data_IF_374010821511
#
_entry.id   IF_374010821511
#
_cell.length_a   1.000
_cell.length_b   1.000
_cell.length_c   1.000
_cell.angle_alpha   90.00
_cell.angle_beta   90.00
_cell.angle_gamma   90.00
#
_symmetry.space_group_name_H-M   'P 1'
#
loop_
_entity.id
_entity.type
_entity.pdbx_description
1 polymer ?
#
# COMPACT_ATOMS: atom_id res chain seq x y z
N UNK A 1 -10.32 -56.02 26.44
CA UNK A 1 -9.71 -54.99 25.97
C UNK A 1 -10.60 -53.62 25.89
N UNK A 2 -9.47 -52.74 26.50
CA UNK A 2 -10.32 -51.36 26.26
C UNK A 2 -10.22 -50.73 25.00
N UNK A 3 -10.45 -50.47 24.17
CA UNK A 3 -10.35 -49.79 22.84
C UNK A 3 -10.61 -48.37 23.09
N UNK A 4 -9.20 -47.61 22.84
CA UNK A 4 -9.33 -46.33 23.29
C UNK A 4 -9.82 -45.78 21.76
N UNK A 5 -10.80 -45.99 21.30
CA UNK A 5 -10.91 -44.97 19.98
C UNK A 5 -10.92 -43.11 20.15
N UNK A 6 -9.13 -42.94 19.36
CA UNK A 6 -9.26 -41.55 19.41
C UNK A 6 -9.99 -40.71 18.29
N UNK A 7 -10.50 -39.87 18.51
CA UNK A 7 -11.40 -38.76 17.23
C UNK A 7 -10.27 -38.65 16.39
N UNK A 8 -11.13 -39.10 15.15
CA UNK A 8 -10.39 -38.81 13.76
C UNK A 8 -10.60 -36.99 13.45
N UNK A 9 -9.94 -36.43 13.39
CA UNK A 9 -10.30 -35.11 13.56
C UNK A 9 -9.12 -34.41 11.63
N UNK A 10 -9.91 -33.50 11.25
CA UNK A 10 -8.62 -32.73 9.98
C UNK A 10 -7.73 -31.83 10.94
N UNK A 11 -6.33 -31.58 10.73
CA UNK A 11 -5.47 -30.79 11.18
C UNK A 11 -4.84 -30.08 10.23
N UNK A 12 -3.77 -29.08 10.58
CA UNK A 12 -2.37 -28.45 9.97
C UNK A 12 -1.55 -29.05 10.64
N UNK A 13 -0.70 -28.96 9.52
CA UNK A 13 0.69 -28.93 10.23
C UNK A 13 2.10 -28.07 9.27
N UNK A 14 2.55 -27.49 9.63
CA UNK A 14 3.72 -26.67 8.40
C UNK A 14 4.42 -27.68 8.12
N UNK A 15 4.57 -27.39 6.76
CA UNK A 15 5.56 -27.78 5.74
C UNK A 15 6.78 -26.99 5.63
N UNK A 16 8.09 -26.94 5.87
CA UNK A 16 8.65 -25.98 6.08
C UNK A 16 9.51 -26.18 4.29
N UNK A 17 9.57 -27.02 3.72
CA UNK A 17 9.50 -27.11 2.24
C UNK A 17 8.83 -26.50 1.11
N UNK A 18 7.66 -26.55 1.81
CA UNK A 18 6.87 -25.94 0.77
C UNK A 18 6.24 -24.53 1.50
N UNK A 19 7.32 -23.90 2.87
CA UNK A 19 6.27 -22.72 3.09
C UNK A 19 5.10 -22.38 3.93
N UNK A 20 3.92 -23.46 4.00
CA UNK A 20 2.79 -23.08 4.28
C UNK A 20 2.52 -24.24 4.91
N UNK A 21 1.28 -24.16 5.65
CA UNK A 21 0.62 -25.32 6.21
C UNK A 21 -0.79 -26.05 5.69
N UNK A 22 -0.71 -27.44 5.56
CA UNK A 22 -1.10 -28.03 5.08
C UNK A 22 -2.04 -29.22 5.76
N UNK A 23 -3.15 -29.17 5.53
CA UNK A 23 -3.98 -30.19 5.86
C UNK A 23 -3.98 -31.66 5.84
N UNK A 24 -4.56 -32.35 7.48
CA UNK A 24 -4.05 -33.40 7.09
C UNK A 24 -4.89 -34.17 8.20
N UNK A 25 -5.48 -35.79 8.01
CA UNK A 25 -6.06 -36.40 8.91
C UNK A 25 -5.02 -37.01 10.12
N UNK A 26 -5.79 -36.25 11.43
CA UNK A 26 -5.25 -36.92 12.53
C UNK A 26 -6.32 -37.99 13.25
N UNK A 27 -5.55 -39.30 13.58
CA UNK A 27 -6.06 -40.10 14.28
C UNK A 27 -6.52 -40.03 15.88
N UNK A 28 -6.26 -38.64 15.93
CA UNK A 28 -6.43 -38.74 18.08
C UNK A 28 -5.25 -38.56 18.64
N UNK A 29 -4.78 -39.90 18.39
CA UNK A 29 -3.96 -40.23 19.38
C UNK A 29 -2.31 -40.15 19.13
N UNK A 30 -1.01 -39.36 19.54
CA UNK A 30 0.11 -39.22 19.65
C UNK A 30 0.18 -38.54 18.73
N UNK A 31 1.57 -37.69 18.50
CA UNK A 31 1.71 -36.61 17.87
C UNK A 31 2.96 -35.78 18.11
N UNK A 32 3.23 -34.67 17.51
CA UNK A 32 4.20 -33.83 17.81
C UNK A 32 3.68 -32.25 17.95
N UNK A 33 4.27 -31.44 18.19
CA UNK A 33 3.81 -29.86 18.38
C UNK A 33 3.36 -29.35 16.66
N UNK A 34 3.82 -29.78 15.39
CA UNK A 34 3.61 -29.52 14.55
C UNK A 34 2.15 -30.17 14.25
N UNK A 35 1.05 -29.77 14.40
CA UNK A 35 -0.25 -30.53 14.87
C UNK A 35 -1.34 -29.22 15.12
N UNK A 36 -2.02 -28.65 14.35
CA UNK A 36 -2.49 -27.19 14.49
C UNK A 36 -4.34 -27.55 14.22
N UNK A 37 -4.96 -27.20 15.18
CA UNK A 37 -6.53 -27.34 14.90
C UNK A 37 -7.10 -26.16 13.46
N UNK A 38 -6.83 -25.22 13.11
CA UNK A 38 -6.93 -24.47 12.06
C UNK A 38 -5.74 -24.40 11.29
N UNK A 39 -5.88 -23.84 9.95
CA UNK A 39 -4.45 -23.73 9.32
C UNK A 39 -4.01 -21.93 9.70
N UNK A 40 -5.14 -21.03 9.99
CA UNK A 40 -4.65 -19.97 10.70
C UNK A 40 -3.41 -20.17 12.20
N UNK A 41 -4.36 -21.30 12.94
CA UNK A 41 -3.41 -21.06 13.70
C UNK A 41 -1.82 -21.59 13.82
N UNK A 42 -1.97 -22.91 12.66
CA UNK A 42 -0.66 -23.40 11.65
C UNK A 42 0.68 -21.81 11.70
N UNK A 43 -0.45 -20.86 10.76
CA UNK A 43 0.20 -19.86 9.79
C UNK A 43 0.65 -18.89 10.89
N UNK A 44 -0.08 -18.31 11.92
CA UNK A 44 0.57 -18.02 12.93
C UNK A 44 1.43 -18.05 13.93
N UNK A 45 1.44 -18.95 14.43
CA UNK A 45 2.69 -19.61 14.77
C UNK A 45 3.68 -19.78 14.04
N UNK A 46 3.86 -20.78 13.08
CA UNK A 46 4.69 -21.17 11.98
C UNK A 46 5.19 -20.04 11.02
N UNK A 47 4.12 -19.35 10.46
CA UNK A 47 5.10 -18.75 9.61
C UNK A 47 5.76 -17.34 9.79
N UNK A 48 5.48 -17.11 11.53
CA UNK A 48 5.87 -16.06 12.21
C UNK A 48 7.34 -16.64 12.41
N UNK A 49 7.63 -17.43 12.56
CA UNK A 49 8.97 -18.31 12.93
C UNK A 49 10.05 -17.62 11.86
N UNK A 50 9.61 -17.58 10.57
CA UNK A 50 10.70 -17.15 9.83
C UNK A 50 10.90 -15.85 9.46
N UNK A 51 10.38 -14.96 10.06
CA UNK A 51 10.58 -13.56 10.50
C UNK A 51 10.83 -13.34 11.76
N UNK A 52 12.08 -11.98 11.91
CA UNK A 52 12.25 -11.47 13.41
C UNK A 52 10.47 -11.03 14.31
N UNK A 53 9.89 -10.60 12.77
CA UNK A 53 9.48 -9.71 13.15
C UNK A 53 8.24 -9.76 12.63
N UNK A 54 6.86 -10.17 12.36
CA UNK A 54 5.65 -10.24 11.79
C UNK A 54 5.30 -11.42 11.31
N UNK A 55 5.17 -11.38 9.86
CA UNK A 55 4.93 -12.59 8.95
C UNK A 55 5.26 -12.60 7.63
N UNK A 56 5.91 -13.79 7.16
CA UNK A 56 6.76 -13.23 5.56
C UNK A 56 5.40 -12.65 4.43
N UNK A 57 5.91 -11.58 3.82
CA UNK A 57 5.07 -11.41 2.57
C UNK A 57 4.70 -12.09 1.67
N UNK A 58 3.69 -12.48 1.52
CA UNK A 58 2.69 -13.43 0.18
C UNK A 58 2.63 -12.86 -0.90
N UNK A 59 2.63 -13.54 -2.04
CA UNK A 59 2.22 -12.90 -3.15
C UNK A 59 1.09 -14.65 -3.51
N UNK A 60 -0.49 -13.91 -3.44
CA UNK A 60 -1.56 -14.73 -3.35
C UNK A 60 -1.28 -15.88 -1.91
N UNK A 61 -0.80 -16.94 -2.23
CA UNK A 61 -0.85 -18.21 -1.20
C UNK A 61 0.50 -18.41 -0.83
N UNK A 62 1.18 -17.92 -1.45
CA UNK A 62 2.91 -17.95 -1.29
C UNK A 62 3.75 -17.17 -0.77
N UNK A 63 4.99 -17.55 0.04
CA UNK A 63 5.53 -16.38 1.10
C UNK A 63 6.68 -15.78 -0.73
N UNK A 64 6.73 -14.61 -0.54
CA UNK A 64 7.75 -14.04 -0.91
C UNK A 64 9.04 -14.48 -1.00
N UNK A 65 9.76 -15.09 -1.78
CA UNK A 65 10.81 -15.50 -2.06
C UNK A 65 12.00 -14.56 -1.91
N UNK A 66 13.08 -14.26 -1.40
CA UNK A 66 14.55 -13.46 -1.99
C UNK A 66 15.60 -13.93 -1.80
N UNK A 67 16.54 -13.83 -2.42
CA UNK A 67 17.83 -13.72 -2.09
C UNK A 67 18.87 -12.41 -1.72
N UNK A 68 18.44 -11.15 -1.73
CA UNK A 68 19.05 -9.92 -0.87
C UNK A 68 18.09 -8.83 -1.01
N UNK A 69 18.06 -7.96 -0.63
CA UNK A 69 17.11 -6.62 -0.42
C UNK A 69 16.12 -6.42 -1.53
N UNK A 70 16.89 -5.96 -2.29
CA UNK A 70 16.27 -5.53 -3.72
C UNK A 70 14.98 -6.77 -4.29
N UNK A 71 14.64 -7.62 -3.61
CA UNK A 71 13.61 -8.51 -4.35
C UNK A 71 12.61 -8.34 -3.41
N UNK A 72 12.69 -7.47 -2.24
CA UNK A 72 11.54 -7.37 -1.41
C UNK A 72 11.03 -5.88 -2.00
N UNK A 73 10.30 -5.28 -1.01
CA UNK A 73 9.25 -3.85 -1.38
C UNK A 73 10.17 -2.74 -0.29
N UNK A 74 10.59 -2.02 -0.19
CA UNK A 74 11.00 -0.85 0.70
C UNK A 74 10.36 -1.23 2.10
N UNK A 75 9.23 -1.91 2.09
CA UNK A 75 8.50 -1.79 3.75
C UNK A 75 8.92 -3.28 4.30
N UNK A 76 10.08 -4.13 3.74
CA UNK A 76 10.55 -5.35 3.79
C UNK A 76 11.80 -5.50 3.81
N UNK A 77 12.13 -7.02 4.22
CA UNK A 77 13.63 -7.12 4.72
C UNK A 77 13.80 -8.61 3.68
N UNK A 78 15.00 -9.26 3.19
CA UNK A 78 15.33 -10.06 3.08
C UNK A 78 15.92 -11.46 4.41
N UNK A 79 14.94 -12.20 5.48
CA UNK A 79 15.80 -12.98 5.90
C UNK A 79 16.53 -13.72 5.20
N UNK A 80 17.76 -13.64 5.40
CA UNK A 80 18.79 -14.47 4.74
C UNK A 80 18.90 -16.32 5.80
N UNK A 81 18.43 -16.16 6.74
CA UNK A 81 18.08 -18.26 7.43
C UNK A 81 17.06 -18.81 6.18
N UNK A 82 15.75 -17.80 5.75
CA UNK A 82 14.44 -18.62 5.30
C UNK A 82 14.40 -18.19 3.96
N UNK A 83 15.32 -17.50 3.28
CA UNK A 83 15.34 -16.68 2.32
C UNK A 83 13.28 -16.04 1.71
N UNK A 84 13.08 -15.27 2.51
CA UNK A 84 11.83 -14.57 2.34
C UNK A 84 11.56 -13.19 2.81
N UNK A 85 10.74 -12.45 2.10
CA UNK A 85 11.22 -10.88 2.89
C UNK A 85 9.89 -11.16 3.52
N UNK A 86 10.06 -10.04 5.24
CA UNK A 86 9.97 -10.00 6.29
C UNK A 86 9.60 -8.65 6.16
N UNK A 87 8.60 -8.21 7.09
CA UNK A 87 8.17 -6.80 7.34
C UNK A 87 9.29 -5.71 8.42
N UNK A 88 9.68 -4.95 7.64
CA UNK A 88 10.40 -3.82 8.82
C UNK A 88 9.71 -3.51 9.80
N UNK A 89 9.85 -3.14 11.16
CA UNK A 89 9.31 -2.51 12.38
C UNK A 89 8.41 -1.28 12.23
N UNK A 90 8.61 -0.78 10.89
CA UNK A 90 8.02 0.59 10.83
C UNK A 90 6.92 -0.22 10.13
N UNK A 91 7.03 -0.80 8.66
CA UNK A 91 5.71 -1.76 8.51
C UNK A 91 4.58 -2.23 9.05
N UNK A 92 4.99 -2.75 10.54
CA UNK A 92 4.51 -3.56 11.54
C UNK A 92 3.84 -2.25 12.07
N UNK A 93 4.09 -1.58 13.00
CA UNK A 93 3.92 -0.22 13.69
C UNK A 93 3.10 0.76 12.84
N UNK A 94 3.13 0.69 11.90
CA UNK A 94 1.96 1.65 10.96
C UNK A 94 0.55 1.17 10.63
N UNK A 95 0.11 -0.04 10.95
CA UNK A 95 -0.91 -0.94 10.58
C UNK A 95 -2.00 -0.69 11.62
N UNK A 96 -3.26 -0.47 11.35
CA UNK A 96 -4.44 -0.34 12.04
C UNK A 96 -4.79 -1.39 13.06
N UNK A 97 -5.47 -0.88 14.80
CA UNK A 97 -5.74 -1.97 15.35
C UNK A 97 -6.41 -3.14 14.04
N UNK A 98 -6.31 -4.00 14.12
CA UNK A 98 -7.15 -5.29 13.91
C UNK A 98 -7.57 -6.31 14.92
N UNK A 99 -8.75 -6.30 15.39
CA UNK A 99 -9.09 -7.28 16.16
C UNK A 99 -9.59 -8.65 15.66
N UNK A 100 -10.01 -8.30 14.41
CA UNK A 100 -10.51 -9.55 13.61
C UNK A 100 -12.10 -9.91 14.44
N UNK A 101 -12.52 -11.72 13.46
CA UNK A 101 -14.34 -11.23 13.52
C UNK A 101 -14.23 -12.71 14.17
N UNK A 102 -13.14 -13.46 14.68
CA UNK A 102 -13.16 -14.92 15.55
C UNK A 102 -14.43 -14.72 16.41
N UNK A 103 -13.89 -16.36 17.31
CA UNK A 103 -14.55 -16.21 18.97
C UNK A 103 -13.59 -16.02 19.94
N UNK A 104 -12.66 -16.66 19.76
CA UNK A 104 -11.46 -16.29 20.86
C UNK A 104 -11.31 -14.85 21.59
N UNK A 105 -10.97 -14.51 22.63
CA UNK A 105 -10.70 -13.66 23.34
C UNK A 105 -9.10 -13.53 23.77
N UNK A 106 -8.26 -13.18 22.96
CA UNK A 106 -6.81 -13.21 23.49
C UNK A 106 -6.47 -11.79 23.62
N UNK A 107 -5.82 -11.40 24.85
CA UNK A 107 -5.00 -10.63 25.68
C UNK A 107 -3.99 -10.14 24.47
N UNK A 108 -3.92 -8.93 23.74
CA UNK A 108 -2.27 -8.79 23.18
C UNK A 108 -2.53 -7.52 23.35
N UNK A 109 -1.52 -6.78 22.38
CA UNK A 109 -0.71 -5.25 22.20
C UNK A 109 -0.73 -4.80 20.59
N UNK A 110 -0.62 -3.75 20.81
CA UNK A 110 -0.90 -3.17 19.51
C UNK A 110 0.13 -1.63 19.67
N UNK A 111 0.58 -1.27 18.78
CA UNK A 111 0.91 -0.02 18.79
C UNK A 111 0.64 0.60 18.01
N UNK A 112 -0.12 1.96 19.11
CA UNK A 112 -0.80 2.97 18.42
C UNK A 112 -0.24 3.95 18.04
N UNK A 113 0.26 4.47 17.09
CA UNK A 113 0.89 5.15 16.22
C UNK A 113 0.31 6.71 16.53
N UNK A 114 -0.68 7.35 16.87
CA UNK A 114 -1.29 8.35 17.03
C UNK A 114 -1.30 8.63 18.79
N UNK A 115 -1.49 7.77 19.56
CA UNK A 115 -0.76 7.82 21.16
C UNK A 115 0.39 7.46 21.14
N UNK A 116 1.28 7.12 20.17
CA UNK A 116 2.83 6.79 20.46
C UNK A 116 2.87 5.97 21.76
N UNK A 117 1.72 4.89 21.99
CA UNK A 117 1.88 3.66 22.98
C UNK A 117 1.83 3.05 22.31
N UNK A 118 1.90 1.69 23.25
CA UNK A 118 1.78 -0.01 23.19
C UNK A 118 0.06 -0.06 24.19
N UNK A 119 -0.77 -0.09 23.06
CA UNK A 119 -2.26 -0.37 24.13
C UNK A 119 -2.41 -1.76 24.08
N UNK A 120 -3.19 -2.15 24.93
CA UNK A 120 -4.21 -3.51 24.78
C UNK A 120 -5.26 -3.51 24.02
N UNK A 121 -5.45 -4.81 23.53
CA UNK A 121 -6.72 -5.23 23.03
C UNK A 121 -6.69 -6.37 23.50
N UNK A 122 -8.30 -6.89 22.69
CA UNK A 122 -8.57 -8.40 22.60
C UNK A 122 -8.69 -8.92 21.19
N UNK A 123 -8.09 -10.03 20.68
CA UNK A 123 -7.64 -10.50 19.32
C UNK A 123 -8.62 -11.43 19.39
N UNK A 124 -9.21 -11.60 18.05
CA UNK A 124 -10.46 -12.46 17.86
C UNK A 124 -10.08 -14.04 17.72
N UNK A 125 -8.15 -14.31 17.60
CA UNK A 125 -7.74 -15.63 17.32
C UNK A 125 -7.45 -15.34 15.63
N UNK A 126 -8.04 -14.81 14.90
CA UNK A 126 -7.90 -15.10 13.29
C UNK A 126 -7.42 -13.57 12.73
N UNK A 127 -7.63 -13.56 11.52
CA UNK A 127 -7.40 -12.25 10.57
C UNK A 127 -7.09 -10.83 11.42
N UNK A 128 -5.73 -11.19 12.11
CA UNK A 128 -4.92 -9.89 12.63
C UNK A 128 -3.90 -9.26 11.56
N UNK A 129 -3.80 -8.48 12.16
CA UNK A 129 -1.97 -8.45 11.35
C UNK A 129 -1.26 -8.02 11.92
N UNK A 130 0.33 -7.48 11.39
CA UNK A 130 1.17 -7.59 12.38
C UNK A 130 1.34 -7.15 13.33
N UNK A 131 0.95 -6.11 13.62
CA UNK A 131 0.84 -5.18 15.10
C UNK A 131 -0.18 -5.42 15.82
N UNK A 132 0.52 -6.70 16.08
CA UNK A 132 -0.19 -7.79 17.30
C UNK A 132 0.73 -8.61 17.89
N UNK A 133 1.38 -8.03 18.79
CA UNK A 133 1.82 -8.83 20.23
C UNK A 133 1.50 -9.29 21.14
N UNK A 134 2.29 -10.22 21.66
CA UNK A 134 2.13 -11.09 22.94
C UNK A 134 2.35 -10.31 24.39
N UNK A 135 3.50 -9.36 24.04
CA UNK A 135 3.58 -8.72 25.28
C UNK A 135 3.79 -6.76 24.90
N UNK A 136 4.03 -6.38 26.34
CA UNK A 136 3.81 -5.13 25.84
C UNK A 136 5.64 -5.09 25.52
N UNK A 137 6.26 -5.49 26.27
CA UNK A 137 7.64 -5.50 26.12
C UNK A 137 7.98 -5.92 24.25
N UNK A 138 7.84 -6.98 23.71
CA UNK A 138 7.81 -6.99 22.13
C UNK A 138 7.30 -5.58 21.83
N UNK A 139 5.90 -5.10 22.16
CA UNK A 139 5.82 -4.43 21.22
C UNK A 139 6.08 -3.17 21.32
N UNK A 140 6.87 -2.93 22.48
CA UNK A 140 7.53 -1.19 23.08
C UNK A 140 9.00 -1.80 22.15
N UNK A 141 9.67 -2.92 22.15
CA UNK A 141 11.07 -3.15 21.86
C UNK A 141 11.33 -2.83 20.03
N UNK A 142 9.88 -3.30 19.36
CA UNK A 142 9.83 -3.20 17.89
C UNK A 142 9.10 -1.72 17.68
N UNK A 143 8.53 -0.52 18.52
CA UNK A 143 7.60 0.18 17.83
C UNK A 143 8.23 1.80 18.52
N UNK A 144 8.64 1.87 19.99
CA UNK A 144 8.07 2.88 20.55
C UNK A 144 9.76 3.66 19.90
N UNK A 145 10.26 3.13 19.09
CA UNK A 145 11.12 4.65 18.54
C UNK A 145 10.82 4.68 16.93
N UNK A 146 9.79 4.12 16.55
CA UNK A 146 9.53 4.38 15.29
C UNK A 146 8.69 5.89 15.08
N UNK A 147 9.12 6.39 13.92
CA UNK A 147 8.12 7.68 13.67
C UNK A 147 7.15 7.12 12.33
N UNK A 148 6.29 8.11 12.92
CA UNK A 148 4.83 7.34 12.03
C UNK A 148 4.93 7.94 10.47
N UNK A 149 4.94 7.13 9.43
CA UNK A 149 4.56 7.66 8.21
C UNK A 149 3.76 9.00 7.84
N UNK A 150 4.21 10.29 7.57
CA UNK A 150 3.47 11.10 7.46
C UNK A 150 2.51 10.86 6.54
N UNK A 151 1.40 11.22 6.45
CA UNK A 151 0.47 11.07 5.33
C UNK A 151 0.71 12.16 4.31
N UNK A 152 0.59 11.93 3.08
CA UNK A 152 0.65 12.97 2.23
C UNK A 152 -0.31 12.88 1.45
N UNK A 153 -0.40 14.28 0.86
CA UNK A 153 -1.75 14.18 -0.03
C UNK A 153 -1.57 13.58 -1.45
N UNK A 154 -0.33 12.68 -1.99
CA UNK A 154 -0.11 11.89 -2.86
C UNK A 154 1.37 11.65 -2.91
N UNK A 155 1.48 10.46 -3.25
CA UNK A 155 3.02 9.72 -2.91
C UNK A 155 3.40 9.66 -1.75
N UNK A 156 4.23 8.61 -1.40
CA UNK A 156 5.05 8.68 -0.28
C UNK A 156 5.85 9.93 0.50
N UNK A 157 6.12 10.00 1.81
CA UNK A 157 6.81 10.89 2.18
C UNK A 157 8.26 10.53 1.73
N UNK A 158 9.25 11.80 2.23
CA UNK A 158 10.23 11.37 1.86
C UNK A 158 10.98 10.89 2.89
N UNK A 159 12.03 9.98 3.00
CA UNK A 159 12.66 8.90 3.34
C UNK A 159 14.13 9.98 3.81
N UNK A 160 15.01 9.62 4.63
CA UNK A 160 16.55 9.85 4.49
C UNK A 160 17.72 8.86 3.74
N UNK A 161 18.81 8.31 3.91
CA UNK A 161 19.54 7.58 3.64
C UNK A 161 19.35 6.57 4.63
N UNK A 162 18.98 6.50 5.68
CA UNK A 162 18.88 5.48 6.82
C UNK A 162 17.59 5.02 6.75
N UNK A 163 16.50 5.45 5.59
CA UNK A 163 15.17 5.03 5.68
C UNK A 163 14.18 5.84 6.78
N UNK A 164 14.08 6.70 7.45
CA UNK A 164 13.39 7.58 8.49
C UNK A 164 13.06 8.58 7.91
N UNK A 165 11.49 8.29 8.19
CA UNK A 165 10.42 10.17 7.96
C UNK A 165 11.46 11.26 7.97
N UNK A 166 11.47 11.91 6.93
CA UNK A 166 12.15 13.96 7.42
C UNK A 166 11.12 14.38 8.22
N UNK A 167 10.84 14.68 9.27
CA UNK A 167 9.84 15.44 9.80
C UNK A 167 10.46 16.80 9.72
N UNK A 168 9.66 17.76 9.18
CA UNK A 168 9.87 19.47 8.92
C UNK A 168 8.87 20.34 9.43
N UNK A 169 8.98 21.67 9.66
CA UNK A 169 8.40 22.20 10.18
C UNK A 169 8.63 23.75 9.35
N UNK A 170 6.90 24.38 9.24
CA UNK A 170 6.75 25.76 8.20
C UNK A 170 7.37 26.79 9.67
N UNK A 171 7.46 26.43 11.40
CA UNK A 171 7.80 27.48 12.23
C UNK A 171 9.09 27.45 12.21
N UNK A 172 10.13 27.11 11.26
CA UNK A 172 11.34 27.84 11.16
C UNK A 172 11.97 26.87 12.50
N UNK A 173 11.46 26.20 13.23
CA UNK A 173 12.35 25.07 14.27
C UNK A 173 12.54 23.64 13.48
N UNK A 174 12.39 23.31 12.44
CA UNK A 174 12.25 21.91 11.56
C UNK A 174 12.79 22.03 10.63
N UNK A 175 13.62 21.02 10.31
CA UNK A 175 14.04 20.75 8.83
C UNK A 175 13.35 21.98 7.43
N UNK A 176 13.66 22.37 6.46
CA UNK A 176 13.30 22.56 5.37
C UNK A 176 13.11 21.32 4.33
N UNK A 177 12.15 21.00 3.93
CA UNK A 177 12.00 20.06 2.87
C UNK A 177 13.30 19.97 1.58
N UNK A 178 13.76 18.96 1.33
CA UNK A 178 14.71 18.55 0.10
C UNK A 178 13.58 19.45 -1.12
N UNK A 179 14.51 19.17 -1.88
CA UNK A 179 13.96 20.09 -3.92
C UNK A 179 12.91 18.93 -3.84
N UNK A 180 11.90 19.47 -4.43
CA UNK A 180 10.73 18.85 -5.15
C UNK A 180 10.11 18.23 -3.97
N UNK A 181 9.88 18.67 -2.71
CA UNK A 181 8.72 17.86 -1.92
C UNK A 181 8.43 19.85 -0.93
N UNK A 182 7.57 19.31 -0.63
CA UNK A 182 7.22 20.40 0.55
C UNK A 182 6.45 20.10 1.57
N UNK A 183 6.62 21.13 2.88
CA UNK A 183 6.32 20.19 4.22
C UNK A 183 4.66 20.24 4.48
N UNK A 184 4.00 19.21 4.58
CA UNK A 184 2.97 19.01 4.84
C UNK A 184 2.67 18.58 6.27
N UNK A 185 1.13 18.63 7.01
CA UNK A 185 0.69 17.98 8.60
C UNK A 185 -0.36 17.14 8.15
N UNK A 186 -0.32 16.13 8.27
CA UNK A 186 -1.34 15.32 8.23
C UNK A 186 -2.39 15.36 9.52
N UNK A 187 -2.48 15.92 10.46
CA UNK A 187 -3.46 16.54 11.68
C UNK A 187 -2.96 15.41 12.85
N UNK A 188 -1.32 14.83 12.22
CA UNK A 188 -0.91 14.68 13.48
C UNK A 188 0.86 14.37 13.77
N UNK A 189 1.24 14.47 12.54
CA UNK A 189 2.94 14.99 12.23
C UNK A 189 3.47 15.78 11.21
N UNK A 190 4.05 16.39 10.95
CA UNK A 190 5.01 16.65 9.93
C UNK A 190 5.97 16.12 9.06
N UNK A 191 5.39 16.03 7.73
CA UNK A 191 6.59 15.37 7.09
C UNK A 191 6.59 16.29 5.78
N UNK A 192 7.84 15.71 4.74
CA UNK A 192 8.03 16.31 3.59
C UNK A 192 7.42 15.50 2.77
N UNK A 193 6.41 15.92 1.49
CA UNK A 193 5.59 15.00 0.37
C UNK A 193 5.90 15.97 -0.66
N UNK A 194 5.80 14.99 -1.69
CA UNK A 194 6.03 15.04 -3.35
C UNK A 194 5.25 16.63 -3.70
N UNK A 195 5.72 17.54 -4.29
CA UNK A 195 4.94 18.22 -4.99
C UNK A 195 4.32 17.97 -5.99
N UNK A 196 3.42 18.36 -6.66
CA UNK A 196 2.53 18.21 -7.40
C UNK A 196 3.41 18.63 -9.30
N UNK A 197 4.18 19.55 -8.94
CA UNK A 197 4.94 19.64 -10.17
C UNK A 197 6.01 18.29 -10.44
N UNK A 198 6.87 18.33 -9.61
CA UNK A 198 7.63 17.12 -9.07
C UNK A 198 6.81 15.64 -9.44
N UNK A 199 5.62 15.46 -8.77
CA UNK A 199 5.20 14.01 -9.05
C UNK A 199 4.53 14.40 -11.36
N UNK A 200 4.02 15.08 -11.51
CA UNK A 200 3.73 15.15 -12.73
C UNK A 200 4.95 15.19 -13.76
N UNK A 201 6.19 15.16 -13.21
CA UNK A 201 7.37 15.18 -14.38
C UNK A 201 8.02 14.08 -14.27
N UNK A 202 7.78 12.84 -13.60
CA UNK A 202 8.27 11.55 -13.29
C UNK A 202 7.67 10.62 -14.18
N UNK A 203 8.72 9.67 -14.95
CA UNK A 203 8.28 9.04 -16.11
C UNK A 203 7.35 7.83 -14.63
N UNK A 204 6.86 6.76 -15.66
CA UNK A 204 5.96 5.79 -14.99
C UNK A 204 7.06 4.53 -14.09
N UNK A 205 7.11 3.84 -12.95
CA UNK A 205 7.72 3.49 -12.38
C UNK A 205 7.36 1.80 -12.09
N UNK A 206 7.38 1.14 -12.65
CA UNK A 206 7.13 -0.05 -12.34
C UNK A 206 6.51 -1.01 -10.84
N UNK A 207 7.99 -0.49 -10.15
CA UNK A 207 8.23 -1.00 -9.04
C UNK A 207 8.85 -2.33 -8.97
N UNK A 208 8.45 -2.88 -7.98
CA UNK A 208 8.45 -4.51 -7.50
C UNK A 208 6.99 -5.33 -7.43
N UNK A 209 7.33 -6.68 -7.64
CA UNK A 209 6.19 -7.35 -7.29
C UNK A 209 6.11 -7.58 -5.62
N UNK A 210 4.93 -7.55 -5.11
CA UNK A 210 4.02 -7.53 -4.14
C UNK A 210 2.71 -7.77 -3.68
N UNK A 211 2.14 -8.56 -2.15
CA UNK A 211 0.84 -8.04 -1.89
C UNK A 211 -0.04 -8.82 -3.41
N UNK A 212 -0.90 -8.48 -3.53
CA UNK A 212 -2.22 -8.77 -4.84
C UNK A 212 -1.40 -9.18 -6.38
N UNK A 213 0.01 -8.53 -6.27
CA UNK A 213 0.59 -8.84 -7.79
C UNK A 213 0.31 -7.63 -8.77
N UNK A 214 0.72 -7.66 -10.21
CA UNK A 214 0.54 -6.57 -11.06
C UNK A 214 -0.83 -5.56 -10.92
N UNK A 215 -1.29 -4.83 -11.37
CA UNK A 215 -2.19 -4.13 -11.82
C UNK A 215 -2.07 -2.61 -13.20
N UNK A 216 -2.76 -2.54 -13.68
CA UNK A 216 -3.01 -1.66 -14.20
C UNK A 216 -3.28 -0.36 -13.55
N UNK A 217 -2.34 1.13 -13.67
CA UNK A 217 -2.01 1.94 -13.07
C UNK A 217 -2.00 2.84 -14.33
N UNK A 218 -2.04 4.15 -14.04
CA UNK A 218 -1.91 5.39 -14.47
C UNK A 218 -0.93 6.49 -14.36
N UNK A 219 -0.11 7.34 -15.63
CA UNK A 219 1.20 7.73 -14.79
C UNK A 219 0.56 8.92 -16.08
N UNK A 220 1.10 10.66 -15.61
CA UNK A 220 1.49 11.75 -16.58
C UNK A 220 2.23 11.47 -17.44
N UNK A 221 2.06 11.27 -18.70
CA UNK A 221 3.48 11.29 -19.91
C UNK A 221 3.47 12.73 -20.22
N UNK A 222 4.35 13.53 -19.85
CA UNK A 222 5.13 15.01 -19.70
C UNK A 222 5.26 15.08 -21.00
N UNK A 223 5.66 14.31 -22.23
CA UNK A 223 5.92 14.62 -23.64
C UNK A 223 4.84 14.58 -24.42
N UNK A 224 3.80 13.67 -24.38
CA UNK A 224 2.28 13.13 -24.44
C UNK A 224 1.05 14.38 -24.18
N UNK A 225 1.40 14.38 -22.58
CA UNK A 225 0.14 15.45 -22.38
C UNK A 225 -0.78 14.62 -21.92
N UNK A 226 -0.76 13.68 -21.72
CA UNK A 226 -1.58 12.19 -21.62
C UNK A 226 -1.30 11.64 -20.12
N UNK A 227 -2.57 11.05 -19.93
CA UNK A 227 -2.49 10.04 -18.72
C UNK A 227 -2.24 8.81 -19.26
N UNK A 228 -1.51 8.18 -19.14
CA UNK A 228 -1.06 6.60 -19.86
C UNK A 228 -1.59 5.54 -19.19
N UNK A 229 -1.61 4.24 -19.68
CA UNK A 229 -1.52 3.22 -18.69
C UNK A 229 -0.21 2.30 -18.20
N UNK A 230 -0.45 1.90 -17.48
CA UNK A 230 1.21 0.95 -17.14
C UNK A 230 1.07 -0.36 -16.46
N UNK A 231 1.77 -0.61 -16.59
CA UNK A 231 1.66 -2.35 -15.47
C UNK A 231 2.93 -1.67 -14.24
N UNK A 232 1.91 -2.18 -13.39
CA UNK A 232 1.93 -1.66 -11.59
C UNK A 232 2.69 -3.11 -10.69
N UNK A 233 3.76 -2.84 -10.72
CA UNK A 233 3.74 -4.65 -9.58
C UNK A 233 3.65 -4.50 -8.32
N UNK A 234 3.04 -3.33 -8.05
CA UNK A 234 2.74 -3.45 -6.44
C UNK A 234 2.79 -2.43 -5.45
N UNK A 235 4.45 -2.54 -5.32
CA UNK A 235 4.56 -1.62 -4.14
C UNK A 235 6.08 -1.08 -4.74
N UNK A 236 6.90 -0.13 -4.41
CA UNK A 236 7.60 0.78 -4.97
C UNK A 236 7.54 1.10 -5.89
N UNK A 237 6.68 1.87 -6.29
CA UNK A 237 6.36 2.86 -7.53
C UNK A 237 7.23 3.99 -7.20
N UNK A 238 6.85 5.00 -7.82
CA UNK A 238 6.90 6.60 -7.67
C UNK A 238 5.31 7.58 -7.74
N UNK A 239 5.73 8.60 -6.97
CA UNK A 239 4.34 9.31 -6.97
C UNK A 239 3.48 9.07 -8.04
N UNK A 240 4.00 9.43 -9.52
CA UNK A 240 3.22 9.19 -10.79
C UNK A 240 2.47 8.25 -11.10
N UNK A 241 1.80 8.03 -10.34
CA UNK A 241 0.91 6.56 -9.83
C UNK A 241 -0.55 7.07 -9.64
N UNK A 242 -1.32 6.49 -10.31
CA UNK A 242 -2.86 6.93 -9.87
C UNK A 242 -3.55 5.37 -10.06
N UNK A 243 -4.67 5.20 -9.35
CA UNK A 243 -5.31 3.79 -9.75
C UNK A 243 -6.06 4.02 -10.49
N UNK A 244 -6.63 5.34 -11.03
CA UNK A 244 -7.41 5.54 -12.27
C UNK A 244 -7.35 6.27 -13.04
N UNK A 245 -7.34 7.20 -14.26
CA UNK A 245 -7.02 7.75 -15.01
C UNK A 245 -7.54 9.59 -14.60
N UNK A 246 -8.89 9.24 -14.50
CA UNK A 246 -9.43 10.23 -14.52
C UNK A 246 -8.89 11.10 -13.07
N UNK A 247 -8.09 10.26 -11.80
CA UNK A 247 -7.52 10.42 -10.90
C UNK A 247 -5.84 11.00 -11.38
N UNK A 248 -5.48 10.32 -12.06
CA UNK A 248 -4.67 11.01 -13.04
C UNK A 248 -4.06 12.65 -13.66
N UNK A 249 -5.30 13.02 -14.21
CA UNK A 249 -6.02 13.99 -15.40
C UNK A 249 -6.46 14.93 -14.19
N UNK A 250 -7.16 14.93 -13.53
CA UNK A 250 -7.51 16.04 -12.30
C UNK A 250 -5.99 16.38 -11.68
N UNK A 251 -4.96 15.18 -10.89
CA UNK A 251 -4.12 16.00 -10.08
C UNK A 251 -2.99 16.18 -11.40
N UNK A 252 -2.79 15.65 -12.38
CA UNK A 252 -1.50 16.66 -13.25
C UNK A 252 -1.94 17.50 -14.28
N UNK A 253 -3.73 18.33 -14.15
CA UNK A 253 -4.25 19.22 -14.68
C UNK A 253 -4.11 19.21 -16.02
N UNK A 254 -4.05 17.93 -16.34
CA UNK A 254 -4.51 17.52 -18.23
C UNK A 254 -6.07 17.64 -18.54
N UNK A 255 -6.98 17.54 -17.53
CA UNK A 255 -8.41 17.37 -17.86
C UNK A 255 -9.33 18.51 -17.02
N UNK A 256 -9.04 19.54 -16.98
CA UNK A 256 -9.47 20.94 -15.92
C UNK A 256 -10.18 21.40 -17.06
N UNK A 257 -11.43 21.66 -17.30
CA UNK A 257 -12.18 22.36 -18.02
C UNK A 257 -12.54 23.89 -17.20
N UNK A 258 -12.90 24.64 -17.90
CA UNK A 258 -12.78 26.44 -17.09
C UNK A 258 -14.08 25.93 -16.09
N UNK A 259 -15.01 25.43 -16.31
CA UNK A 259 -16.22 25.50 -15.87
C UNK A 259 -16.68 24.15 -15.11
N UNK A 260 -15.23 23.19 -14.85
CA UNK A 260 -15.99 21.80 -14.13
C UNK A 260 -15.97 20.79 -15.20
N UNK A 261 -16.01 19.18 -15.20
CA UNK A 261 -16.08 18.49 -16.03
C UNK A 261 -14.48 18.45 -16.44
N UNK A 262 -14.33 16.99 -17.32
CA UNK A 262 -13.45 16.35 -18.06
C UNK A 262 -13.67 16.74 -19.43
N UNK A 263 -12.83 16.94 -20.30
CA UNK A 263 -12.25 17.22 -21.60
C UNK A 263 -13.20 16.03 -22.51
N UNK A 264 -13.68 16.07 -23.34
CA UNK A 264 -13.84 14.39 -24.49
C UNK A 264 -12.51 13.85 -25.00
N UNK A 265 -12.85 12.62 -24.53
CA UNK A 265 -11.74 11.40 -25.48
C UNK A 265 -12.44 11.46 -26.74
N UNK A 266 -11.86 10.75 -27.71
CA UNK A 266 -12.14 9.65 -28.70
C UNK A 266 -12.61 8.44 -28.53
N UNK A 267 -12.45 7.62 -29.62
CA UNK A 267 -13.02 6.21 -29.43
C UNK A 267 -11.73 5.58 -29.07
N UNK A 268 -10.14 6.17 -29.04
CA UNK A 268 -8.93 5.66 -28.79
C UNK A 268 -8.67 5.82 -27.21
N UNK A 269 -9.67 6.21 -26.61
CA UNK A 269 -9.42 7.15 -25.54
C UNK A 269 -8.03 8.73 -25.01
N UNK A 270 -7.85 8.79 -26.43
CA UNK A 270 -7.00 10.16 -26.30
C UNK A 270 -7.92 11.45 -26.41
N UNK A 271 -7.68 12.40 -25.54
CA UNK A 271 -7.81 13.69 -25.58
C UNK A 271 -8.22 14.37 -27.13
N UNK A 272 -10.20 15.00 -27.26
CA UNK A 272 -9.74 15.44 -28.49
C UNK A 272 -9.30 16.66 -28.51
N UNK A 273 -8.46 17.03 -29.31
CA UNK A 273 -7.90 18.30 -29.63
C UNK A 273 -8.95 18.72 -30.88
N UNK A 274 -8.99 20.56 -30.27
CA UNK A 274 -9.99 21.56 -31.34
C UNK A 274 -9.15 22.07 -31.80
N UNK A 275 -9.47 22.70 -33.16
CA UNK A 275 -8.47 23.74 -34.11
C UNK A 275 -9.29 24.40 -34.76
N UNK A 276 -9.02 25.02 -35.68
CA UNK A 276 -9.87 25.94 -36.49
C UNK A 276 -10.29 24.64 -37.82
N UNK A 277 -9.89 23.80 -37.52
CA UNK A 277 -9.82 22.65 -38.46
C UNK A 277 -10.68 21.09 -38.02
N UNK A 278 -10.68 21.04 -36.48
CA UNK A 278 -11.51 19.89 -35.68
C UNK A 278 -12.44 20.65 -35.25
N UNK A 279 -13.33 20.21 -35.17
CA UNK A 279 -14.68 20.65 -34.10
C UNK A 279 -14.79 19.67 -33.01
N UNK A 280 -15.23 20.37 -31.98
CA UNK A 280 -15.52 19.46 -30.75
C UNK A 280 -17.26 18.44 -31.24
N UNK A 281 -17.42 17.85 -30.80
CA UNK A 281 -18.96 17.09 -30.70
C UNK A 281 -19.78 18.15 -30.55
N UNK A 282 -20.94 17.73 -30.65
CA UNK A 282 -22.29 18.85 -30.47
C UNK A 282 -22.54 18.99 -28.69
N UNK A 283 -22.26 18.43 -27.78
CA UNK A 283 -22.21 18.68 -26.41
C UNK A 283 -21.32 19.51 -26.08
N UNK A 284 -20.34 19.48 -26.14
CA UNK A 284 -19.04 20.15 -26.06
C UNK A 284 -18.60 21.33 -26.55
N UNK A 285 -17.65 22.32 -26.27
CA UNK A 285 -17.44 23.79 -26.54
C UNK A 285 -15.57 23.51 -26.92
N UNK A 286 -15.34 24.11 -27.55
CA UNK A 286 -13.59 23.94 -27.74
C UNK A 286 -13.36 25.03 -26.85
N UNK A 287 -12.44 25.01 -25.85
CA UNK A 287 -11.71 25.87 -24.51
C UNK A 287 -10.13 26.05 -25.03
N UNK A 288 -9.65 26.61 -24.63
CA UNK A 288 -8.18 26.90 -24.19
C UNK A 288 -7.81 26.66 -22.79
N UNK A 289 -7.04 25.43 -22.00
CA UNK A 289 -6.75 25.07 -20.98
C UNK A 289 -5.37 25.15 -20.63
N UNK A 290 -5.07 25.18 -19.45
CA UNK A 290 -3.54 25.41 -19.05
C UNK A 290 -3.05 24.07 -18.65
N UNK A 291 -2.23 23.31 -19.49
CA UNK A 291 -1.74 21.93 -19.08
C UNK A 291 -0.39 22.07 -19.07
N UNK A 292 0.16 21.92 -17.87
CA UNK A 292 1.39 22.82 -17.17
C UNK A 292 2.16 24.15 -17.56
N UNK A 293 2.68 23.92 -18.05
CA UNK A 293 3.47 25.50 -18.91
C UNK A 293 2.79 25.87 -20.13
N UNK A 294 1.73 24.84 -20.52
CA UNK A 294 1.34 25.72 -21.92
C UNK A 294 -0.08 25.47 -21.80
N UNK A 295 -0.83 26.49 -23.37
CA UNK A 295 -1.99 26.29 -23.32
C UNK A 295 -2.39 25.76 -24.26
N UNK A 296 -3.07 24.68 -24.00
CA UNK A 296 -4.29 23.77 -25.30
C UNK A 296 -5.14 24.10 -25.42
N UNK A 297 -6.02 23.60 -26.68
CA UNK A 297 -7.19 23.54 -26.58
C UNK A 297 -7.72 22.10 -26.55
N UNK A 298 -9.04 22.02 -26.25
CA UNK A 298 -9.28 20.96 -25.60
C UNK A 298 -10.98 20.87 -25.65
N UNK A 299 -12.07 19.81 -26.00
CA UNK A 299 -13.29 19.97 -26.26
C UNK A 299 -13.70 19.86 -25.00
N UNK A 300 -14.48 20.51 -24.07
CA UNK A 300 -15.10 20.85 -22.88
C UNK A 300 -16.30 20.82 -22.60
N UNK A 301 -17.03 19.76 -21.86
CA UNK A 301 -18.50 19.79 -21.70
C UNK A 301 -19.26 21.39 -21.77
N UNK A 302 -20.02 21.77 -22.67
CA UNK A 302 -21.86 22.84 -22.82
C UNK A 302 -21.48 23.09 -21.35
N UNK A 303 -22.18 24.80 -21.06
CA UNK A 303 -22.38 24.90 -19.72
C UNK A 303 -23.82 24.65 -19.90
N UNK A 304 -24.17 23.61 -19.18
CA UNK A 304 -25.36 23.24 -18.83
C UNK A 304 -25.34 21.33 -18.84
N UNK A 305 -24.56 21.00 -19.22
CA UNK A 305 -24.63 19.58 -19.16
C UNK A 305 -23.84 19.20 -17.44
N UNK A 306 -22.69 19.66 -17.80
CA UNK A 306 -21.92 19.66 -16.06
C UNK A 306 -22.56 19.79 -14.52
N UNK A 307 -23.97 19.71 -14.58
CA UNK A 307 -24.64 19.44 -13.51
C UNK A 307 -25.20 18.12 -12.85
N UNK A 308 -25.41 17.06 -14.18
CA UNK A 308 -26.38 16.27 -13.89
C UNK A 308 -25.83 14.80 -13.83
N UNK A 309 -24.01 14.94 -13.41
CA UNK A 309 -23.83 13.70 -12.92
C UNK A 309 -22.86 13.80 -11.58
N UNK A 310 -23.89 13.70 -10.70
CA UNK A 310 -23.02 13.48 -9.06
C UNK A 310 -24.52 12.60 -8.43
#
# INVERSE_FOLDING_TARGET
>A
TFEVNYAVSNRYYYDVQQGRCISFIYNGGLGNFNNFKTASECEFFCARLQCNYGAPLKIGANNQRCNSNSECPSTHECQTDHNVCCPRPQAICSQPLRPGDCKQSIRRYWYNAVARACEIFSYSGCQGNDNNFETLLDCQNTCENIIPEPQCPHGDAYKDYQGKYYVCSNSGSGNICPVNYECYYDGFVWGCCPTKTYTCTLSSNKGVTCGAGSSHRYYYNSQTQECESFLYNGCDGNPNNFATREECENYCGVGGCPNGGTPKHNELGRLIICSSSSSCPPTHECTSVNSGSSVVNRCCPTRGEGKYFG
#
